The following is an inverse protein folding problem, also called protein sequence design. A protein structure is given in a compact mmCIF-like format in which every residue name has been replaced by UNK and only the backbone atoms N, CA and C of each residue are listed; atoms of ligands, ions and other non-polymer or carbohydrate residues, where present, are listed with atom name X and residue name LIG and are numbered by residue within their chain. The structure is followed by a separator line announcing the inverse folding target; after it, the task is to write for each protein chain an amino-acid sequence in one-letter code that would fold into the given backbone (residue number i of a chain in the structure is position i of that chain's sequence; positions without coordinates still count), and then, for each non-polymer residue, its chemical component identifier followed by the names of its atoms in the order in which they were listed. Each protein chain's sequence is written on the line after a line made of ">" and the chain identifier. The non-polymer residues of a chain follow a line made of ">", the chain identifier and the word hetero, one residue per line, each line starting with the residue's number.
data_IF_168491701649
#
_entry.id   IF_168491701649
#
_cell.length_a   1.000
_cell.length_b   1.000
_cell.length_c   1.000
_cell.angle_alpha   90.00
_cell.angle_beta   90.00
_cell.angle_gamma   90.00
#
_symmetry.space_group_name_H-M   'P 1'
#
loop_
_entity.id
_entity.type
_entity.pdbx_description
1 polymer ?
#
# COMPACT_ATOMS: atom_id res chain seq x y z
N UNK A 1 -2.53 16.29 3.03
CA UNK A 1 -3.19 14.49 3.63
C UNK A 1 -3.98 13.69 2.79
N UNK A 2 -3.93 12.62 2.32
CA UNK A 2 -4.91 11.93 1.72
C UNK A 2 -4.81 10.92 2.68
N UNK A 3 -6.34 9.54 2.34
CA UNK A 3 -6.40 7.97 2.82
C UNK A 3 -6.39 7.33 1.33
N UNK A 4 -5.47 6.57 1.13
CA UNK A 4 -5.34 5.78 0.43
C UNK A 4 -5.58 4.32 1.19
N UNK A 5 -6.36 2.91 0.38
CA UNK A 5 -6.76 1.93 0.90
C UNK A 5 -5.89 0.79 0.22
N UNK A 6 -5.17 0.46 0.62
CA UNK A 6 -4.23 -1.22 0.13
C UNK A 6 -4.83 -2.29 0.77
N UNK A 7 -4.10 -3.24 -0.06
CA UNK A 7 -4.50 -4.68 -0.20
C UNK A 7 -3.55 -5.62 -0.56
N UNK A 8 -3.82 -6.56 0.32
CA UNK A 8 -1.95 -8.00 -0.11
C UNK A 8 -2.61 -8.47 -1.07
N UNK A 9 -2.72 -8.62 -2.14
CA UNK A 9 -2.57 -9.12 -3.49
C UNK A 9 -2.98 -10.64 -3.32
N UNK A 10 -3.89 -11.51 -3.42
CA UNK A 10 -4.37 -13.01 -3.18
C UNK A 10 -4.82 -13.19 -1.57
N UNK A 11 -4.75 -12.26 -0.53
CA UNK A 11 -5.02 -12.17 0.51
C UNK A 11 -6.34 -11.52 0.94
N UNK A 12 -6.95 -12.39 1.20
CA UNK A 12 -8.95 -12.32 1.33
C UNK A 12 -8.28 -11.28 2.91
N UNK A 13 -9.49 -10.46 2.62
CA UNK A 13 -9.87 -9.35 4.31
C UNK A 13 -8.48 -8.42 4.50
N UNK A 14 -7.21 -8.43 4.09
CA UNK A 14 -6.00 -7.59 4.07
C UNK A 14 -6.11 -6.43 3.60
N UNK A 15 -7.52 -5.62 3.55
CA UNK A 15 -7.60 -4.21 3.01
C UNK A 15 -7.57 -3.26 4.11
N UNK A 16 -6.12 -2.46 4.40
CA UNK A 16 -5.63 -1.15 5.44
C UNK A 16 -5.78 0.52 4.90
N UNK A 17 -5.86 0.92 5.33
CA UNK A 17 -5.90 2.21 4.74
C UNK A 17 -4.25 2.72 5.23
N UNK A 18 -3.87 3.60 3.96
CA UNK A 18 -2.53 4.24 5.02
C UNK A 18 -2.56 5.85 4.41
N UNK A 19 -2.14 6.43 5.33
CA UNK A 19 -2.32 8.19 5.47
C UNK A 19 -0.97 8.47 4.82
N UNK A 20 -0.89 9.17 3.62
CA UNK A 20 -0.16 9.89 2.66
C UNK A 20 -0.49 11.20 2.26
N UNK A 21 0.97 12.44 2.49
CA UNK A 21 0.56 13.07 1.20
C UNK A 21 0.32 13.45 -0.19
N UNK A 22 -0.35 13.89 -1.13
CA UNK A 22 -1.08 13.96 -2.38
C UNK A 22 0.28 14.53 -3.06
N UNK A 23 1.53 15.72 -2.40
CA UNK A 23 2.58 15.39 -2.84
C UNK A 23 3.33 14.20 -3.45
N UNK A 24 3.64 13.50 -2.41
CA UNK A 24 4.32 12.17 -2.08
C UNK A 24 4.54 11.65 -3.38
N UNK A 25 5.67 10.66 -3.87
CA UNK A 25 6.09 9.85 -4.53
C UNK A 25 5.43 8.49 -4.45
N UNK A 26 5.06 7.29 -5.26
CA UNK A 26 4.87 6.45 -5.20
C UNK A 26 6.19 5.30 -4.32
N UNK A 27 7.31 5.72 -4.12
CA UNK A 27 8.51 5.29 -3.12
C UNK A 27 8.38 5.79 -1.97
N UNK A 28 7.82 6.95 -1.65
CA UNK A 28 7.11 7.26 -0.21
C UNK A 28 5.90 6.37 0.26
N UNK A 29 5.19 6.45 -0.74
CA UNK A 29 3.92 5.09 -0.91
C UNK A 29 4.71 3.99 -0.21
N UNK A 30 5.15 3.36 -1.06
CA UNK A 30 6.03 2.21 -0.60
C UNK A 30 6.54 2.14 1.11
N UNK A 31 7.03 3.18 1.19
CA UNK A 31 7.89 3.02 2.66
C UNK A 31 6.37 3.12 4.08
N UNK A 32 5.47 3.97 3.43
CA UNK A 32 4.42 4.30 4.53
C UNK A 32 3.90 2.97 4.67
N UNK A 33 3.19 2.06 3.68
CA UNK A 33 2.69 0.78 3.45
C UNK A 33 3.57 -0.10 4.47
N UNK A 34 4.66 0.01 4.00
CA UNK A 34 5.62 -1.06 4.82
C UNK A 34 5.73 -0.62 6.54
N UNK A 35 5.57 1.09 6.70
CA UNK A 35 5.69 1.33 8.11
C UNK A 35 4.15 0.91 8.91
N UNK A 36 3.20 0.67 8.11
CA UNK A 36 1.89 0.41 8.84
C UNK A 36 1.70 -1.43 8.86
N UNK A 37 2.33 -1.51 7.88
CA UNK A 37 2.43 -3.55 7.98
C UNK A 37 3.68 -4.40 7.68
N UNK A 38 4.43 -3.69 9.34
CA UNK A 38 5.95 -3.88 9.14
C UNK A 38 6.01 -5.68 9.67
N UNK A 39 4.99 -6.25 10.38
CA UNK A 39 5.10 -7.50 10.79
C UNK A 39 4.81 -8.38 9.65
N UNK A 40 3.77 -8.15 8.57
CA UNK A 40 3.55 -8.91 7.48
C UNK A 40 4.19 -8.30 6.23
N UNK A 41 5.04 -7.51 6.01
CA UNK A 41 5.85 -7.12 5.04
C UNK A 41 7.09 -7.13 5.56
N UNK A 42 7.47 -7.66 5.48
CA UNK A 42 9.01 -8.47 5.65
C UNK A 42 9.94 -7.61 5.24
N UNK A 43 9.82 -7.64 3.65
CA UNK A 43 10.35 -7.15 2.60
C UNK A 43 10.97 -5.61 2.44
N UNK A 44 11.85 -5.13 1.81
CA UNK A 44 11.99 -3.61 1.63
C UNK A 44 11.23 -2.97 0.89
N UNK A 45 10.80 -1.67 1.42
CA UNK A 45 9.81 -0.79 0.79
C UNK A 45 10.43 -1.28 -0.62
N UNK A 46 11.52 -1.13 -1.23
CA UNK A 46 11.76 -1.06 -3.07
C UNK A 46 11.30 -2.24 -3.33
N UNK A 47 11.25 -3.11 -2.97
CA UNK A 47 10.81 -4.64 -3.66
C UNK A 47 9.75 -4.78 -3.44
N UNK A 48 8.77 -3.93 -3.08
CA UNK A 48 7.43 -3.67 -2.94
C UNK A 48 6.53 -3.46 -4.82
N UNK A 49 5.92 -4.03 -4.88
CA UNK A 49 5.40 -3.87 -6.57
C UNK A 49 3.85 -3.67 -6.34
N UNK A 50 3.31 -2.30 -6.45
CA UNK A 50 2.01 -1.83 -6.35
C UNK A 50 1.53 -1.91 -7.04
N UNK A 51 0.07 -2.40 -7.34
CA UNK A 51 -0.72 -2.51 -8.18
C UNK A 51 -1.78 -1.48 -8.42
N UNK A 52 -2.68 -1.08 -9.32
CA UNK A 52 -3.78 0.41 -8.57
C UNK A 52 -4.36 -1.13 -8.65
N UNK A 53 -5.65 -0.84 -7.98
CA UNK A 53 -6.85 -2.29 -7.76
C UNK A 53 -7.85 -1.61 -8.63
N UNK A 54 -8.17 -2.45 -9.40
CA UNK A 54 -9.26 -2.45 -10.44
C UNK A 54 -10.56 -1.33 -10.18
N UNK A 55 -10.51 -0.06 -10.66
CA UNK A 55 -11.54 0.29 -10.25
C UNK A 55 -12.96 0.19 -9.89
N UNK A 56 -13.61 -0.71 -11.13
CA UNK A 56 -14.87 -1.01 -10.97
C UNK A 56 -14.97 -3.11 -11.00
N UNK A 57 -13.96 -3.55 -10.18
CA UNK A 57 -14.22 -5.29 -10.26
C UNK A 57 -14.72 -6.41 -10.72
N UNK A 58 -14.78 -5.65 -12.14
CA UNK A 58 -14.27 -6.53 -13.46
C UNK A 58 -13.41 -6.76 -13.96
#
# INVERSE_FOLDING_TARGET
>A
MIKVFCAIAGVAGSVFPVDIDASLSVGDLKGAIKAEKLTTITCDARNLQLFLAKKDGK
#
